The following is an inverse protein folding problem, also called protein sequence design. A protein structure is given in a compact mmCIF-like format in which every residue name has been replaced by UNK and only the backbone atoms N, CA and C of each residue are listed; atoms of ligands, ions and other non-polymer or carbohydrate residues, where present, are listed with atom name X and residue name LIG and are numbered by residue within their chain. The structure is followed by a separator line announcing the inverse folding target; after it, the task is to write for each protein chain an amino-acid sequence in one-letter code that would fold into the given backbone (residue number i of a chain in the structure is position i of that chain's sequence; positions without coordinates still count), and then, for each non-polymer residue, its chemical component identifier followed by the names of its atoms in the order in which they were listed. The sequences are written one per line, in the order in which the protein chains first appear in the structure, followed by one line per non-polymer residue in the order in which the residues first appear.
data_IF_954022891159
#
_entry.id   IF_954022891159
#
_cell.length_a   1.000
_cell.length_b   1.000
_cell.length_c   1.000
_cell.angle_alpha   90.00
_cell.angle_beta   90.00
_cell.angle_gamma   90.00
#
_symmetry.space_group_name_H-M   'P 1'
#
loop_
_entity.id
_entity.type
_entity.pdbx_description
1 polymer ?
#
# COMPACT_ATOMS: atom_id res chain seq x y z
N UNK A 1 17.03 22.24 -0.66
CA UNK A 1 16.71 21.16 -0.40
C UNK A 1 16.83 21.97 1.19
N UNK A 2 16.09 20.70 2.01
CA UNK A 2 17.07 20.91 3.66
C UNK A 2 17.89 19.78 3.78
N UNK A 3 18.77 19.16 3.12
CA UNK A 3 19.52 18.18 3.30
C UNK A 3 21.17 18.51 2.37
N UNK A 4 21.97 18.02 2.96
CA UNK A 4 23.45 18.11 1.74
C UNK A 4 22.98 17.10 0.90
N UNK A 5 23.10 17.78 0.11
CA UNK A 5 23.19 16.74 -1.47
C UNK A 5 24.21 16.35 -1.54
N UNK A 6 24.06 14.76 -2.35
CA UNK A 6 25.52 13.84 -2.52
C UNK A 6 25.87 14.56 -4.25
N UNK A 7 27.79 14.27 -3.98
CA UNK A 7 28.45 14.45 -5.69
C UNK A 7 27.35 14.12 -6.93
N UNK A 8 26.79 13.25 -6.69
CA UNK A 8 25.91 12.98 -8.00
C UNK A 8 25.33 13.85 -8.54
N UNK A 9 24.37 14.11 -6.86
CA UNK A 9 22.73 15.33 -7.59
C UNK A 9 23.96 16.33 -7.84
N UNK A 10 25.07 17.20 -7.32
CA UNK A 10 25.63 18.21 -7.13
C UNK A 10 26.28 18.45 -8.51
N UNK A 11 26.73 17.19 -9.41
CA UNK A 11 27.22 16.80 -10.73
C UNK A 11 26.55 17.50 -11.66
N UNK A 12 25.13 16.76 -11.52
CA UNK A 12 23.92 16.83 -12.13
C UNK A 12 23.19 18.31 -11.95
N UNK A 13 23.10 19.26 -10.73
CA UNK A 13 23.64 20.74 -10.88
C UNK A 13 24.42 21.49 -11.57
N UNK A 14 25.30 21.44 -11.41
CA UNK A 14 26.42 21.86 -12.05
C UNK A 14 26.39 22.01 -13.87
N UNK A 15 26.02 20.49 -14.35
CA UNK A 15 26.07 20.19 -15.73
C UNK A 15 24.90 20.71 -16.17
N UNK A 16 23.71 21.08 -15.79
CA UNK A 16 22.54 21.59 -16.15
C UNK A 16 22.46 23.15 -15.47
N UNK A 17 23.36 23.77 -15.06
CA UNK A 17 23.09 24.95 -14.77
C UNK A 17 22.26 25.70 -13.31
N UNK A 18 21.87 24.65 -12.69
CA UNK A 18 20.52 24.86 -11.87
C UNK A 18 20.55 25.53 -10.76
N UNK A 19 20.29 26.68 -10.26
CA UNK A 19 20.32 27.29 -8.87
C UNK A 19 19.65 26.62 -7.76
N UNK A 20 20.05 26.35 -6.57
CA UNK A 20 19.98 25.62 -5.43
C UNK A 20 20.12 26.23 -4.45
N UNK A 21 19.04 26.06 -3.42
CA UNK A 21 18.91 26.69 -2.22
C UNK A 21 19.37 25.33 -0.98
N UNK A 22 19.69 25.76 -0.22
CA UNK A 22 20.45 24.30 0.61
C UNK A 22 20.04 24.94 2.63
N UNK A 23 19.26 24.38 2.86
CA UNK A 23 19.24 24.66 4.45
C UNK A 23 17.41 25.27 4.80
N UNK A 24 17.22 25.16 5.95
CA UNK A 24 16.53 25.52 6.87
C UNK A 24 15.33 26.75 6.07
N UNK A 25 15.92 27.59 5.58
CA UNK A 25 15.41 28.88 4.85
C UNK A 25 15.50 28.51 3.62
N UNK A 26 15.77 27.45 2.96
CA UNK A 26 15.25 27.22 1.53
C UNK A 26 14.07 27.28 0.65
N UNK A 27 13.37 27.98 1.19
CA UNK A 27 12.13 28.54 0.39
C UNK A 27 11.76 30.02 0.57
N UNK A 28 12.86 30.84 1.43
CA UNK A 28 12.83 32.03 1.59
C UNK A 28 13.43 33.20 0.35
N UNK A 29 13.66 32.28 -0.78
CA UNK A 29 13.85 33.17 -2.15
C UNK A 29 12.67 32.21 -3.13
N UNK A 30 11.94 31.38 -3.00
CA UNK A 30 10.71 31.26 -3.76
C UNK A 30 10.00 31.95 -3.77
N UNK A 31 10.23 33.07 -4.95
CA UNK A 31 9.11 34.16 -5.68
C UNK A 31 9.43 34.41 -6.99
N UNK A 32 8.11 34.92 -7.41
CA UNK A 32 8.13 35.61 -9.24
C UNK A 32 8.60 34.22 -9.79
N UNK A 33 8.15 33.13 -9.30
CA UNK A 33 7.58 31.52 -10.50
C UNK A 33 6.61 31.46 -11.01
N UNK A 34 6.76 31.04 -12.32
CA UNK A 34 5.36 30.49 -13.48
C UNK A 34 4.50 29.35 -12.85
N UNK A 35 5.68 28.24 -12.48
CA UNK A 35 5.40 27.07 -12.07
C UNK A 35 6.16 26.83 -11.25
N UNK A 36 5.33 26.38 -9.53
CA UNK A 36 6.31 25.01 -8.62
C UNK A 36 6.14 23.79 -8.17
N UNK A 37 6.53 23.35 -8.89
CA UNK A 37 6.91 21.36 -8.26
C UNK A 37 6.97 21.69 -7.40
N UNK A 38 6.19 20.82 -6.37
CA UNK A 38 6.43 20.67 -4.94
C UNK A 38 6.25 19.13 -4.92
N UNK A 39 7.76 18.70 -3.97
CA UNK A 39 7.98 17.31 -3.39
C UNK A 39 6.36 16.81 -2.41
N UNK A 40 5.83 15.71 -2.37
CA UNK A 40 4.80 15.29 -1.89
C UNK A 40 4.98 15.41 -0.48
N UNK A 41 6.66 15.57 0.08
CA UNK A 41 6.15 16.28 2.05
C UNK A 41 6.43 17.67 1.94
N UNK A 42 6.37 18.62 1.05
CA UNK A 42 6.02 20.02 0.86
C UNK A 42 4.64 19.83 0.82
N UNK A 43 4.11 20.48 2.07
CA UNK A 43 2.63 20.35 1.94
C UNK A 43 2.14 21.66 1.85
N UNK A 44 1.20 21.96 0.95
CA UNK A 44 0.51 22.90 -0.24
C UNK A 44 0.59 24.13 0.56
N UNK A 45 -0.08 23.84 1.99
CA UNK A 45 -0.11 25.17 2.97
C UNK A 45 1.02 25.77 3.68
N UNK A 46 2.36 25.16 2.90
CA UNK A 46 3.19 26.62 2.99
C UNK A 46 3.08 27.47 3.01
N UNK A 47 3.15 28.69 3.77
CA UNK A 47 3.17 29.79 3.58
C UNK A 47 3.99 30.64 2.52
N UNK A 48 4.88 30.48 2.03
CA UNK A 48 5.32 30.82 0.70
C UNK A 48 4.72 30.16 -0.28
N UNK A 49 4.33 28.92 -0.41
CA UNK A 49 3.48 27.91 -1.57
C UNK A 49 1.99 29.19 -1.79
N UNK A 50 1.13 29.39 -0.51
CA UNK A 50 0.28 30.14 -0.78
C UNK A 50 0.58 31.70 -1.32
N UNK A 51 1.36 32.32 -1.35
CA UNK A 51 2.11 33.33 -1.62
C UNK A 51 1.99 33.46 -2.91
N UNK A 52 3.14 32.39 -3.63
CA UNK A 52 3.46 32.58 -4.88
C UNK A 52 2.14 31.92 -5.83
N UNK A 53 1.24 31.29 -4.81
CA UNK A 53 -0.33 30.54 -5.70
C UNK A 53 -1.29 32.18 -5.80
N UNK A 54 -1.07 32.99 -4.53
CA UNK A 54 -1.72 34.10 -4.99
C UNK A 54 -1.24 35.00 -6.08
N UNK A 55 0.02 35.20 -6.28
CA UNK A 55 0.30 36.12 -7.21
C UNK A 55 -0.08 35.20 -8.55
N UNK A 56 -0.44 34.33 -8.77
CA UNK A 56 -0.35 33.86 -10.04
C UNK A 56 0.02 32.45 -10.26
N UNK A 57 1.04 32.20 -9.64
CA UNK A 57 1.58 30.86 -9.91
C UNK A 57 0.93 29.31 -9.63
N UNK A 58 1.83 28.52 -10.44
CA UNK A 58 0.67 27.40 -10.56
C UNK A 58 1.35 26.39 -9.66
N UNK A 59 1.29 26.05 -8.24
CA UNK A 59 1.59 25.21 -7.53
C UNK A 59 1.08 23.53 -8.04
N UNK A 60 1.91 22.52 -8.34
CA UNK A 60 1.18 21.33 -9.32
C UNK A 60 2.90 20.87 -8.38
N UNK A 61 2.27 19.37 -8.66
CA UNK A 61 3.41 18.03 -8.47
C UNK A 61 3.34 17.00 -9.66
N UNK A 62 4.53 16.65 -9.67
CA UNK A 62 5.09 15.78 -10.61
C UNK A 62 4.04 14.28 -10.95
N UNK A 63 3.56 13.94 -10.04
CA UNK A 63 2.29 12.83 -10.53
C UNK A 63 1.09 13.72 -10.56
N UNK A 64 0.58 14.63 -10.13
CA UNK A 64 -0.29 16.04 -10.88
C UNK A 64 -0.10 16.07 -12.54
N UNK A 65 1.01 16.43 -13.02
CA UNK A 65 1.53 16.63 -14.19
C UNK A 65 1.46 15.39 -15.09
N UNK A 66 1.52 14.57 -14.87
CA UNK A 66 1.61 12.96 -15.40
C UNK A 66 0.29 12.68 -15.51
N UNK A 67 -1.02 12.78 -14.42
CA UNK A 67 -2.42 12.84 -14.76
C UNK A 67 -3.03 13.70 -15.88
N UNK A 68 -2.54 14.84 -15.82
CA UNK A 68 -2.63 15.97 -16.79
C UNK A 68 -1.96 15.86 -18.02
N UNK A 69 -1.19 15.39 -18.59
CA UNK A 69 -0.60 15.35 -19.74
C UNK A 69 -0.58 13.89 -19.92
N UNK A 70 -0.56 12.51 -19.67
CA UNK A 70 -1.20 11.58 -20.06
C UNK A 70 -2.08 11.52 -21.22
N UNK A 71 -1.57 10.69 -22.52
CA UNK A 71 -2.77 10.40 -23.32
C UNK A 71 -3.38 9.74 -23.43
N UNK A 72 -3.37 8.65 -22.13
CA UNK A 72 -3.91 7.38 -21.92
C UNK A 72 -4.02 6.79 -20.52
N UNK A 73 -4.96 6.06 -20.43
CA UNK A 73 -5.68 5.71 -19.37
C UNK A 73 -4.93 5.46 -18.12
N UNK A 74 -5.52 5.94 -17.02
CA UNK A 74 -4.63 6.32 -15.75
C UNK A 74 -5.72 5.57 -14.47
N UNK A 75 -5.01 4.46 -14.22
CA UNK A 75 -5.94 3.78 -13.05
C UNK A 75 -4.33 4.07 -11.37
N UNK A 76 -5.35 4.66 -10.68
CA UNK A 76 -4.56 5.25 -9.26
C UNK A 76 -5.53 4.82 -8.31
N UNK A 77 -4.58 4.16 -7.14
CA UNK A 77 -4.92 3.34 -5.96
C UNK A 77 -4.49 4.01 -4.66
N UNK A 78 -5.31 4.39 -3.85
CA UNK A 78 -5.09 5.41 -2.62
C UNK A 78 -5.49 4.14 -1.40
N UNK A 79 -5.61 4.76 -0.34
CA UNK A 79 -6.23 4.00 0.94
C UNK A 79 -4.90 3.96 2.42
N UNK A 80 -5.36 3.27 3.55
CA UNK A 80 -4.20 3.70 4.53
C UNK A 80 -3.62 2.09 4.29
N UNK A 81 -4.26 1.08 4.03
CA UNK A 81 -3.55 -0.27 3.77
C UNK A 81 -3.61 -1.57 2.31
N UNK A 82 -3.10 -1.38 1.89
CA UNK A 82 -3.11 -2.82 0.46
C UNK A 82 -3.13 -2.10 -0.34
N UNK A 83 -2.47 -0.81 -0.61
CA UNK A 83 -2.20 0.13 -1.58
C UNK A 83 -1.32 -0.84 -2.59
N UNK A 84 -0.10 -0.63 -1.83
CA UNK A 84 1.23 -1.71 -2.85
C UNK A 84 0.92 -2.70 -3.62
N UNK A 85 0.14 -3.72 -2.88
CA UNK A 85 -0.39 -4.78 -2.70
C UNK A 85 -1.25 -4.82 -4.01
N UNK A 86 -2.49 -4.26 -4.14
CA UNK A 86 -3.56 -4.03 -5.02
C UNK A 86 -2.90 -3.28 -6.33
N UNK A 87 -1.89 -2.54 -5.94
CA UNK A 87 -1.35 -1.50 -7.36
C UNK A 87 -0.55 -2.87 -7.92
N UNK A 88 0.24 -3.27 -7.14
CA UNK A 88 1.19 -4.60 -8.06
C UNK A 88 -0.06 -5.59 -8.52
N UNK A 89 -1.10 -5.83 -7.80
CA UNK A 89 -1.96 -7.09 -8.94
C UNK A 89 -2.61 -6.30 -10.17
N UNK A 90 -2.58 -4.83 -10.21
CA UNK A 90 -3.25 -4.54 -11.29
C UNK A 90 -1.96 -4.51 -12.41
N UNK A 91 -1.10 -3.83 -12.29
CA UNK A 91 0.26 -3.79 -12.72
C UNK A 91 0.22 -5.30 -13.49
N UNK A 92 0.45 -6.30 -12.47
CA UNK A 92 0.39 -8.04 -13.58
C UNK A 92 -0.57 -7.87 -14.03
N UNK A 93 -1.87 -7.78 -14.22
CA UNK A 93 -3.01 -8.10 -14.38
C UNK A 93 -2.76 -7.11 -16.43
N UNK A 94 -2.23 -5.73 -16.19
CA UNK A 94 -2.22 -4.80 -17.21
C UNK A 94 -1.00 -5.69 -18.20
N UNK A 95 -0.33 -6.40 -17.67
CA UNK A 95 1.03 -6.96 -18.73
C UNK A 95 0.63 -8.00 -19.08
N UNK A 96 -0.74 -8.68 -18.78
CA UNK A 96 -1.30 -10.05 -19.68
C UNK A 96 -2.51 -9.26 -21.07
N UNK A 97 -2.08 -7.53 -20.84
CA UNK A 97 -3.23 -7.74 -22.17
C UNK A 97 -1.94 -6.98 -23.20
N UNK A 98 -0.97 -7.10 -23.54
CA UNK A 98 -0.02 -7.11 -23.91
C UNK A 98 0.34 -5.54 -24.54
N UNK A 99 -0.23 -4.01 -24.12
CA UNK A 99 0.25 -3.09 -23.98
C UNK A 99 0.93 -2.65 -23.12
N UNK A 100 1.59 -1.20 -23.72
CA UNK A 100 2.41 -1.04 -22.38
C UNK A 100 2.07 -0.25 -21.38
N UNK A 101 2.74 -0.57 -20.57
CA UNK A 101 1.99 -0.23 -18.92
C UNK A 101 3.41 0.44 -17.80
N UNK A 102 2.93 1.15 -17.57
CA UNK A 102 3.83 1.93 -16.31
C UNK A 102 3.09 1.86 -14.92
N UNK A 103 4.43 1.75 -14.16
CA UNK A 103 3.75 1.64 -13.17
C UNK A 103 4.85 2.72 -12.38
N UNK A 104 4.07 3.43 -11.24
CA UNK A 104 4.36 4.96 -10.56
C UNK A 104 4.25 5.50 -9.17
N UNK A 105 4.44 6.38 -9.17
CA UNK A 105 4.06 7.29 -7.73
C UNK A 105 4.71 6.87 -6.40
N UNK A 106 3.61 6.55 -5.55
CA UNK A 106 4.27 6.32 -4.23
C UNK A 106 5.94 5.13 -4.32
N UNK A 107 5.62 3.92 -5.09
CA UNK A 107 5.90 2.89 -5.36
C UNK A 107 6.55 3.00 -7.14
N UNK A 108 7.44 1.89 -7.37
CA UNK A 108 8.21 1.89 -9.01
C UNK A 108 8.91 3.43 -9.16
N UNK A 109 9.58 3.66 -10.48
CA UNK A 109 9.86 4.41 -10.84
C UNK A 109 9.44 5.49 -11.28
N UNK A 110 10.13 6.75 -10.96
CA UNK A 110 9.79 8.29 -11.59
C UNK A 110 9.36 7.72 -13.33
N UNK A 111 8.00 8.42 -13.16
CA UNK A 111 6.95 8.23 -14.72
C UNK A 111 7.11 9.74 -15.33
N UNK A 112 7.23 10.68 -15.03
CA UNK A 112 6.89 12.24 -15.40
C UNK A 112 7.95 12.16 -16.89
N UNK A 113 9.03 11.80 -16.68
CA UNK A 113 9.93 12.08 -17.84
C UNK A 113 9.64 11.15 -19.14
N UNK A 114 8.50 9.82 -19.13
CA UNK A 114 7.88 9.37 -19.70
C UNK A 114 6.73 9.55 -20.81
N UNK A 115 6.64 10.88 -20.22
CA UNK A 115 4.81 10.73 -20.42
C UNK A 115 5.00 11.55 -21.87
N UNK A 116 5.88 12.05 -22.75
CA UNK A 116 6.49 12.53 -23.60
C UNK A 116 5.90 11.53 -24.39
N UNK A 117 6.49 9.98 -24.28
CA UNK A 117 7.14 8.59 -25.05
C UNK A 117 5.93 7.82 -25.39
N UNK A 118 4.38 8.20 -24.10
CA UNK A 118 3.61 7.39 -24.44
C UNK A 118 1.97 7.41 -25.36
N UNK A 119 1.54 6.68 -25.11
CA UNK A 119 0.87 6.40 -26.45
C UNK A 119 -0.73 6.15 -26.04
N UNK A 120 -2.16 6.53 -26.73
CA UNK A 120 -3.40 6.66 -26.18
C UNK A 120 -3.87 5.06 -25.93
N UNK A 121 -2.94 4.30 -26.31
CA UNK A 121 -3.71 2.84 -25.75
C UNK A 121 -2.17 2.01 -24.23
N UNK A 122 -1.58 3.36 -24.18
CA UNK A 122 -0.61 2.56 -23.20
C UNK A 122 -1.69 2.76 -21.87
N UNK A 123 -1.10 2.26 -20.66
CA UNK A 123 -1.82 2.04 -19.35
C UNK A 123 -0.83 2.62 -18.57
N UNK A 124 -1.34 3.88 -17.35
CA UNK A 124 -0.33 3.93 -16.13
C UNK A 124 -1.19 3.59 -15.14
N UNK A 125 -0.40 2.91 -13.85
CA UNK A 125 -1.65 2.66 -12.72
C UNK A 125 -0.07 3.31 -11.49
N UNK A 126 -0.94 3.92 -11.00
CA UNK A 126 -0.17 4.54 -9.71
C UNK A 126 -0.51 4.58 -8.51
N UNK A 127 0.45 3.91 -7.52
CA UNK A 127 0.05 4.36 -6.05
C UNK A 127 0.15 5.56 -5.55
N UNK A 128 -0.76 6.21 -5.06
CA UNK A 128 -1.18 7.42 -4.44
C UNK A 128 -1.07 7.28 -2.63
N UNK A 129 -0.07 8.28 -2.31
CA UNK A 129 -0.20 8.97 -1.01
C UNK A 129 -0.93 9.85 -0.82
N UNK A 130 -1.74 9.96 0.45
CA UNK A 130 -2.03 11.24 1.11
C UNK A 130 -1.91 12.36 0.72
N UNK A 131 -0.59 12.47 1.30
CA UNK A 131 0.67 13.54 0.53
C UNK A 131 0.81 14.01 -0.80
N UNK A 132 0.57 13.36 -1.64
CA UNK A 132 0.38 13.33 -3.27
C UNK A 132 -0.60 13.70 -3.74
N UNK A 133 -1.99 13.30 -3.43
CA UNK A 133 -2.95 13.79 -2.96
C UNK A 133 -3.80 15.04 -2.76
N UNK A 134 -3.07 15.15 -1.86
CA UNK A 134 -3.32 16.43 -0.87
C UNK A 134 -3.23 18.16 -2.34
N UNK A 135 -4.48 18.62 -1.84
CA UNK A 135 -4.38 19.58 -2.74
C UNK A 135 -4.46 19.92 -4.44
N UNK A 136 -4.42 18.13 -4.55
CA UNK A 136 -4.73 17.59 -6.11
C UNK A 136 -6.14 18.06 -6.75
N UNK A 137 -6.11 18.98 -7.70
CA UNK A 137 -7.00 18.77 -8.77
C UNK A 137 -7.43 18.14 -9.81
N UNK A 138 -7.08 17.37 -9.98
CA UNK A 138 -7.02 16.24 -11.29
C UNK A 138 -7.21 14.79 -10.34
N UNK A 139 -7.94 14.01 -11.40
CA UNK A 139 -8.23 12.51 -10.91
C UNK A 139 -7.93 11.63 -11.61
N UNK A 140 -7.30 10.44 -11.44
CA UNK A 140 -7.33 9.67 -12.74
C UNK A 140 -8.44 8.72 -12.96
N UNK A 141 -8.54 7.95 -14.16
CA UNK A 141 -9.96 7.65 -14.88
C UNK A 141 -10.21 6.42 -13.49
N UNK A 142 -9.87 5.84 -13.42
CA UNK A 142 -9.89 4.60 -12.48
C UNK A 142 -9.53 4.64 -11.00
N UNK A 143 -10.24 5.08 -10.18
CA UNK A 143 -9.74 5.45 -8.50
C UNK A 143 -9.92 4.21 -7.83
N UNK A 144 -9.21 3.92 -7.21
CA UNK A 144 -9.42 2.83 -5.87
C UNK A 144 -9.55 3.41 -4.70
N UNK A 145 -10.17 3.51 -3.95
CA UNK A 145 -9.84 3.27 -2.29
C UNK A 145 -9.81 2.05 -1.42
N UNK A 146 -8.77 1.33 -1.11
CA UNK A 146 -9.28 -0.16 -0.73
C UNK A 146 -9.93 0.29 0.91
N UNK A 147 -9.29 1.42 1.86
CA UNK A 147 -9.86 1.18 2.98
C UNK A 147 -9.37 2.87 3.56
N UNK A 148 -10.08 3.11 4.68
CA UNK A 148 -9.49 4.03 5.58
C UNK A 148 -9.69 4.22 6.62
N UNK A 149 -8.64 4.05 7.95
CA UNK A 149 -8.12 4.48 9.30
C UNK A 149 -7.16 4.86 9.52
N UNK A 150 -7.30 5.67 10.87
CA UNK A 150 -6.47 6.93 10.90
C UNK A 150 -4.61 6.29 10.99
N UNK A 151 -4.37 7.45 10.37
CA UNK A 151 -2.94 7.21 9.42
C UNK A 151 -2.44 8.62 9.64
N UNK A 152 -0.61 8.62 9.86
CA UNK A 152 -0.41 10.19 9.71
C UNK A 152 -0.75 11.00 10.38
N UNK A 153 -1.49 10.98 11.33
CA UNK A 153 -2.21 11.95 12.20
C UNK A 153 -1.20 13.05 12.90
N UNK A 154 0.54 12.73 12.95
CA UNK A 154 1.43 13.44 12.87
C UNK A 154 1.58 14.99 12.26
N UNK A 155 1.44 14.38 11.09
CA UNK A 155 1.40 15.63 9.67
C UNK A 155 0.33 16.29 9.02
N UNK A 156 -0.47 15.43 9.39
CA UNK A 156 -2.39 15.82 9.30
C UNK A 156 -3.00 16.54 10.44
N UNK A 157 -3.71 17.95 10.26
CA UNK A 157 -4.37 18.03 11.07
C UNK A 157 -5.62 17.43 11.51
N UNK A 158 -5.94 16.77 11.18
CA UNK A 158 -6.92 15.72 12.03
C UNK A 158 -7.04 14.65 11.26
N UNK A 159 -7.84 13.62 11.11
CA UNK A 159 -8.59 12.31 10.57
C UNK A 159 -9.36 12.98 9.31
N UNK A 160 -9.68 13.76 9.57
CA UNK A 160 -11.29 14.22 8.49
C UNK A 160 -10.23 14.79 7.50
N UNK A 161 -9.07 15.89 7.67
CA UNK A 161 -7.99 16.18 6.32
C UNK A 161 -7.28 15.09 5.97
N UNK A 162 -7.31 14.30 6.05
CA UNK A 162 -6.37 12.74 5.62
C UNK A 162 -7.36 12.15 4.98
N UNK A 163 -8.94 11.74 5.44
CA UNK A 163 -9.40 11.57 4.75
C UNK A 163 -9.94 12.14 3.05
N UNK A 164 -10.15 13.89 3.32
CA UNK A 164 -10.14 14.29 2.10
C UNK A 164 -9.13 14.56 1.54
N UNK A 165 -7.49 14.61 2.17
CA UNK A 165 -6.97 14.49 0.78
C UNK A 165 -6.77 13.21 0.04
N UNK A 166 -7.34 11.99 0.56
CA UNK A 166 -7.24 10.51 -0.12
C UNK A 166 -8.50 10.80 -1.35
N UNK A 167 -9.79 11.71 -0.83
CA UNK A 167 -10.84 11.76 -1.59
C UNK A 167 -10.62 12.73 -2.75
N UNK A 168 -9.67 13.60 -3.11
CA UNK A 168 -8.69 13.85 -4.53
C UNK A 168 -8.71 13.05 -5.06
N UNK A 169 -8.30 11.65 -4.82
CA UNK A 169 -8.36 10.77 -6.39
C UNK A 169 -9.61 10.17 -7.26
N UNK A 170 -10.94 11.02 -6.45
CA UNK A 170 -11.76 10.43 -7.30
C UNK A 170 -12.71 11.61 -7.33
N UNK A 171 -12.50 12.67 -6.67
CA UNK A 171 -13.44 13.54 -6.69
C UNK A 171 -13.24 14.68 -7.66
N UNK A 172 -12.29 14.73 -8.90
CA UNK A 172 -12.46 15.36 -9.79
C UNK A 172 -12.55 14.93 -11.17
N UNK A 173 -13.05 13.65 -11.01
CA UNK A 173 -13.56 12.81 -11.94
C UNK A 173 -14.56 13.16 -12.46
N UNK A 174 -14.91 13.08 -13.97
CA UNK A 174 -15.99 13.10 -14.73
C UNK A 174 -16.92 12.10 -14.78
N UNK A 175 -18.48 12.11 -15.62
CA UNK A 175 -19.35 11.34 -15.43
C UNK A 175 -18.83 9.69 -15.71
N UNK A 176 -17.64 9.52 -16.64
CA UNK A 176 -16.99 8.44 -17.11
C UNK A 176 -15.90 7.96 -16.25
N UNK A 177 -16.14 8.84 -15.17
CA UNK A 177 -15.15 7.91 -14.75
C UNK A 177 -15.74 7.09 -13.36
N UNK A 178 -14.72 6.26 -12.96
CA UNK A 178 -15.00 4.95 -12.21
C UNK A 178 -14.36 5.08 -10.96
N UNK A 179 -14.85 5.11 -9.24
CA UNK A 179 -14.46 4.48 -8.51
C UNK A 179 -14.91 3.64 -7.65
N UNK A 180 -13.73 2.76 -7.33
CA UNK A 180 -13.86 1.47 -6.87
C UNK A 180 -13.48 1.97 -5.09
N UNK A 181 -14.76 1.25 -4.71
CA UNK A 181 -14.79 1.43 -3.00
C UNK A 181 -14.70 0.28 -1.42
N UNK A 182 -14.13 0.16 -0.80
CA UNK A 182 -14.41 -1.02 -0.06
C UNK A 182 -15.68 -0.51 1.08
N UNK A 183 -16.69 -1.89 0.52
CA UNK A 183 -18.12 -1.61 0.94
C UNK A 183 -18.15 -1.91 2.52
N UNK A 184 -17.13 -2.70 3.12
CA UNK A 184 -16.79 -3.11 4.93
C UNK A 184 -16.19 -2.10 5.46
N UNK A 185 -15.45 -0.55 4.74
CA UNK A 185 -15.09 0.13 5.51
C UNK A 185 -16.05 1.51 5.64
N UNK A 186 -16.38 2.12 6.81
CA UNK A 186 -17.55 2.87 6.59
C UNK A 186 -17.03 4.13 5.92
N UNK A 187 -15.88 4.47 6.25
CA UNK A 187 -15.26 5.72 5.40
C UNK A 187 -15.63 5.50 4.61
N UNK A 188 -14.81 4.60 3.80
CA UNK A 188 -14.89 4.44 2.35
C UNK A 188 -16.02 4.22 1.22
N UNK A 189 -17.26 3.26 2.24
CA UNK A 189 -18.41 3.22 1.86
C UNK A 189 -19.25 4.74 1.61
N UNK A 190 -19.28 5.55 2.78
CA UNK A 190 -19.92 7.09 2.74
C UNK A 190 -19.51 7.77 1.15
N UNK A 191 -18.03 7.62 1.00
CA UNK A 191 -17.24 8.24 -0.34
C UNK A 191 -18.11 7.99 -1.76
N UNK A 192 -19.14 7.12 -1.73
CA UNK A 192 -19.83 6.76 -2.58
C UNK A 192 -21.01 7.94 -3.14
N UNK A 193 -21.21 9.05 -2.32
CA UNK A 193 -21.90 9.86 -2.04
C UNK A 193 -21.43 10.73 -2.96
N UNK A 194 -20.45 11.16 -3.00
CA UNK A 194 -19.35 12.32 -3.61
C UNK A 194 -18.57 11.74 -5.00
N UNK A 195 -19.35 10.28 -5.89
CA UNK A 195 -18.97 10.31 -6.48
C UNK A 195 -19.39 10.76 -7.77
N UNK A 196 -19.06 11.44 -8.79
CA UNK A 196 -19.82 11.80 -10.07
C UNK A 196 -20.19 11.01 -11.31
N UNK A 197 -18.83 9.84 -11.46
CA UNK A 197 -19.10 8.58 -12.08
C UNK A 197 -19.88 7.48 -11.78
N UNK A 198 -19.09 6.16 -11.85
CA UNK A 198 -19.79 4.91 -11.80
C UNK A 198 -18.86 4.74 -10.61
N UNK A 199 -19.60 4.26 -9.32
CA UNK A 199 -19.17 4.05 -7.92
C UNK A 199 -18.93 2.13 -8.14
N UNK A 200 -18.28 1.46 -7.80
CA UNK A 200 -18.24 -0.33 -7.48
C UNK A 200 -17.38 -0.17 -6.64
N UNK A 201 -18.22 -0.91 -6.03
CA UNK A 201 -17.71 -1.99 -4.63
C UNK A 201 -17.13 -3.39 -4.63
N UNK A 202 -16.41 -3.23 -3.37
CA UNK A 202 -15.93 -4.68 -3.31
C UNK A 202 -15.95 -4.67 -2.03
N UNK A 203 -15.81 -6.51 -1.06
CA UNK A 203 -16.19 -6.64 0.14
C UNK A 203 -15.76 -7.88 -0.21
N UNK A 204 -15.75 -8.46 1.74
CA UNK A 204 -15.45 -9.67 1.94
C UNK A 204 -16.15 -10.14 3.16
N UNK A 205 -17.18 -8.96 3.43
CA UNK A 205 -17.93 -9.33 5.01
C UNK A 205 -19.44 -9.39 4.34
N UNK A 206 -19.87 -8.64 3.24
CA UNK A 206 -21.12 -8.37 3.18
C UNK A 206 -21.47 -8.65 1.71
N UNK A 207 -22.12 -9.08 1.33
CA UNK A 207 -23.22 -9.31 -0.20
C UNK A 207 -23.67 -8.62 -0.56
N UNK A 208 -23.23 -8.25 -2.17
CA UNK A 208 -23.52 -7.26 -2.94
C UNK A 208 -24.17 -7.30 -4.14
N UNK A 209 -25.06 -6.79 -4.58
CA UNK A 209 -25.80 -6.63 -5.93
C UNK A 209 -25.20 -6.86 -7.22
N UNK A 210 -24.04 -6.05 -6.98
CA UNK A 210 -22.89 -5.33 -8.09
C UNK A 210 -21.93 -5.53 -7.95
N UNK A 211 -20.56 -5.62 -8.07
CA UNK A 211 -19.26 -5.84 -7.43
C UNK A 211 -19.14 -7.11 -7.50
N UNK A 212 -17.36 -7.08 -6.80
CA UNK A 212 -16.45 -8.31 -6.30
C UNK A 212 -16.81 -8.63 -5.03
N UNK A 213 -17.04 -9.60 -4.49
CA UNK A 213 -17.20 -10.10 -3.64
C UNK A 213 -15.57 -11.64 -3.28
N UNK A 214 -15.25 -11.32 -1.63
CA UNK A 214 -14.57 -12.73 -1.63
C UNK A 214 -15.75 -13.56 -0.34
N UNK A 215 -16.22 -14.22 -1.08
CA UNK A 215 -17.24 -15.47 -0.09
C UNK A 215 -16.42 -16.12 0.91
N UNK A 216 -16.73 -15.73 2.24
CA UNK A 216 -15.63 -16.31 3.40
C UNK A 216 -16.37 -17.40 3.55
N UNK A 217 -17.79 -18.30 3.24
CA UNK A 217 -18.63 -19.37 3.48
C UNK A 217 -18.22 -20.43 2.40
N UNK A 218 -17.68 -20.10 1.39
CA UNK A 218 -17.10 -20.57 -0.08
C UNK A 218 -15.84 -20.49 -0.14
N UNK A 219 -15.34 -19.73 0.49
CA UNK A 219 -13.97 -19.31 0.21
C UNK A 219 -13.41 -19.23 -1.13
N UNK A 220 -14.50 -18.37 -1.57
CA UNK A 220 -14.42 -17.92 -3.43
C UNK A 220 -14.93 -16.72 -3.50
N UNK A 221 -13.85 -15.90 -4.61
CA UNK A 221 -14.13 -14.95 -5.03
C UNK A 221 -15.00 -14.64 -6.22
N UNK A 222 -16.26 -14.03 -5.85
CA UNK A 222 -17.43 -13.93 -7.11
C UNK A 222 -17.43 -12.38 -7.42
N UNK A 223 -17.78 -12.19 -8.87
CA UNK A 223 -18.55 -11.46 -9.40
C UNK A 223 -19.84 -11.10 -9.63
N UNK A 224 -20.67 -10.37 -8.95
CA UNK A 224 -22.12 -10.10 -9.02
C UNK A 224 -22.59 -9.28 -9.65
N UNK A 225 -23.36 -9.18 -10.46
CA UNK A 225 -24.39 -8.35 -10.83
C UNK A 225 -26.12 -8.69 -10.85
N UNK A 226 -26.60 -7.56 -11.10
CA UNK A 226 -27.63 -8.07 -10.81
C UNK A 226 -27.93 -8.72 -9.99
N UNK A 227 -27.36 -8.78 -8.60
CA UNK A 227 -27.84 -9.81 -7.05
C UNK A 227 -27.42 -11.36 -7.90
N UNK A 228 -26.99 -11.62 -9.13
CA UNK A 228 -26.23 -13.19 -9.22
C UNK A 228 -24.74 -12.99 -9.38
N UNK A 229 -23.90 -13.55 -8.94
CA UNK A 229 -23.15 -13.98 -8.30
C UNK A 229 -22.61 -15.02 -9.52
N UNK A 230 -21.72 -14.94 -10.30
CA UNK A 230 -20.54 -15.95 -10.65
C UNK A 230 -19.22 -15.56 -10.21
N UNK A 231 -19.08 -17.30 -10.37
CA UNK A 231 -17.27 -18.00 -9.21
C UNK A 231 -16.29 -17.61 -10.41
N UNK A 232 -15.23 -17.10 -9.59
CA UNK A 232 -14.08 -16.52 -10.10
C UNK A 232 -13.24 -17.58 -9.99
N UNK A 233 -12.76 -17.25 -8.75
CA UNK A 233 -11.27 -18.02 -7.63
C UNK A 233 -11.18 -19.00 -6.65
N UNK A 234 -11.06 -19.79 -6.41
CA UNK A 234 -10.69 -20.33 -5.29
C UNK A 234 -9.78 -20.02 -4.66
N UNK A 235 -9.80 -19.90 -3.05
CA UNK A 235 -8.70 -19.54 -2.05
C UNK A 235 -7.41 -20.68 -2.26
N UNK A 236 -7.76 -21.88 -2.40
CA UNK A 236 -6.52 -22.91 -2.94
C UNK A 236 -6.00 -22.04 -4.61
N UNK A 237 -6.81 -21.76 -5.40
CA UNK A 237 -5.86 -21.50 -6.60
C UNK A 237 -5.40 -19.97 -6.57
N UNK A 238 -5.05 -19.42 -5.37
CA UNK A 238 -4.82 -17.83 -4.79
C UNK A 238 -3.28 -18.03 -4.10
N UNK A 239 -2.73 -17.54 -4.70
CA UNK A 239 -0.70 -18.05 -3.89
C UNK A 239 -0.55 -16.66 -2.20
N UNK A 240 -1.56 -15.81 -2.79
CA UNK A 240 -1.63 -14.73 -1.62
C UNK A 240 -2.48 -15.54 0.05
N UNK A 241 -1.96 -14.84 0.78
CA UNK A 241 -2.51 -15.20 2.10
C UNK A 241 -3.31 -14.25 2.65
N UNK A 242 -4.37 -14.53 3.66
CA UNK A 242 -4.86 -13.40 4.70
C UNK A 242 -6.09 -12.69 3.31
N UNK A 243 -7.05 -12.49 4.62
CA UNK A 243 -8.44 -11.76 3.54
C UNK A 243 -8.50 -10.66 3.43
N UNK A 244 -7.43 -9.73 3.97
CA UNK A 244 -7.04 -8.59 3.31
C UNK A 244 -6.46 -8.31 2.06
N UNK A 245 -5.72 -9.35 1.33
CA UNK A 245 -5.54 -9.84 0.51
C UNK A 245 -6.00 -10.29 -0.88
N UNK A 246 -7.49 -11.28 -0.41
CA UNK A 246 -8.38 -11.23 -1.31
C UNK A 246 -9.57 -9.58 -1.79
N UNK A 247 -9.27 -9.25 -0.31
CA UNK A 247 -10.05 -7.73 -0.98
C UNK A 247 -9.09 -6.75 -1.56
N UNK A 248 -7.77 -7.22 -1.42
CA UNK A 248 -7.04 -6.36 -2.66
C UNK A 248 -7.23 -7.19 -4.15
N UNK A 249 -7.45 -8.06 -4.17
CA UNK A 249 -7.78 -8.88 -5.29
C UNK A 249 -9.13 -8.17 -6.04
N UNK A 250 -10.07 -8.17 -5.56
CA UNK A 250 -11.66 -7.62 -5.81
C UNK A 250 -11.17 -6.33 -6.14
N UNK A 251 -10.58 -5.58 -5.44
CA UNK A 251 -10.43 -4.37 -5.91
C UNK A 251 -9.47 -4.66 -7.50
N UNK A 252 -8.39 -5.06 -7.03
CA UNK A 252 -7.75 -5.34 -8.79
C UNK A 252 -8.68 -5.42 -9.95
N UNK A 253 -9.48 -6.32 -9.84
CA UNK A 253 -10.57 -7.12 -10.73
C UNK A 253 -11.03 -6.37 -10.77
N UNK A 254 -12.08 -5.43 -9.73
CA UNK A 254 -12.96 -4.65 -10.60
C UNK A 254 -12.25 -2.96 -10.74
N UNK A 255 -11.24 -2.83 -10.99
CA UNK A 255 -9.43 -1.84 -11.71
C UNK A 255 -9.47 -2.00 -12.76
N UNK A 256 -9.49 -3.52 -12.98
CA UNK A 256 -8.81 -3.93 -14.37
C UNK A 256 -10.47 -4.58 -15.18
N UNK A 257 -11.57 -4.24 -15.06
CA UNK A 257 -12.86 -4.81 -15.86
C UNK A 257 -12.80 -4.54 -17.71
N UNK A 258 -12.14 -3.12 -17.32
CA UNK A 258 -12.60 -2.63 -18.43
C UNK A 258 -11.81 -2.23 -19.42
N UNK A 259 -10.73 -2.64 -19.13
CA UNK A 259 -9.41 -2.88 -19.33
C UNK A 259 -8.81 -3.97 -19.61
N UNK A 260 -8.75 -5.04 -19.46
CA UNK A 260 -8.56 -6.95 -19.40
C UNK A 260 -9.78 -7.77 -19.51
N UNK A 261 -9.57 -8.97 -20.35
CA UNK A 261 -10.32 -9.75 -20.09
C UNK A 261 -10.87 -10.73 -18.73
N UNK A 262 -11.39 -10.81 -18.25
CA UNK A 262 -11.42 -12.42 -17.53
C UNK A 262 -10.32 -13.21 -17.37
N UNK A 263 -9.87 -14.00 -18.11
CA UNK A 263 -8.99 -14.94 -18.26
C UNK A 263 -7.67 -14.22 -18.26
N UNK A 264 -7.17 -13.12 -18.61
CA UNK A 264 -6.24 -12.20 -18.41
C UNK A 264 -5.44 -11.85 -16.71
N UNK A 265 -6.84 -11.19 -16.28
CA UNK A 265 -7.29 -10.70 -14.84
C UNK A 265 -6.83 -12.50 -14.20
N UNK A 266 -8.18 -13.90 -14.32
CA UNK A 266 -7.50 -14.74 -13.71
C UNK A 266 -6.34 -15.52 -13.64
N UNK A 267 -5.28 -15.43 -14.64
CA UNK A 267 -4.34 -16.23 -15.30
C UNK A 267 -3.04 -14.79 -14.28
N UNK A 268 -3.38 -13.87 -14.16
CA UNK A 268 -2.59 -12.75 -14.00
C UNK A 268 -2.25 -13.37 -12.16
N UNK A 269 -3.62 -13.39 -11.74
CA UNK A 269 -4.13 -13.52 -9.71
C UNK A 269 -3.03 -14.65 -9.03
N UNK A 270 -3.51 -15.89 -10.16
CA UNK A 270 -2.84 -17.33 -9.84
C UNK A 270 -1.38 -17.45 -9.92
N UNK A 271 -1.02 -16.80 -10.90
CA UNK A 271 0.56 -16.56 -11.09
C UNK A 271 0.87 -15.56 -9.88
N UNK A 272 0.58 -14.62 -9.42
CA UNK A 272 1.06 -13.41 -8.68
C UNK A 272 1.90 -14.34 -6.73
N UNK A 273 3.11 -13.75 -6.74
CA UNK A 273 3.73 -14.25 -5.98
C UNK A 273 3.70 -13.83 -4.61
N UNK A 274 3.10 -12.35 -4.93
CA UNK A 274 3.01 -10.86 -3.71
C UNK A 274 4.01 -9.96 -4.10
N UNK A 275 4.32 -9.23 -3.01
CA UNK A 275 4.56 -7.88 -2.99
C UNK A 275 6.22 -8.48 -2.68
N UNK A 276 7.43 -8.14 -3.17
CA UNK A 276 8.62 -8.11 -2.58
C UNK A 276 8.51 -7.71 -1.44
N UNK A 277 8.92 -8.58 -0.35
CA UNK A 277 9.11 -7.89 1.25
C UNK A 277 7.43 -7.93 2.02
N UNK A 278 6.68 -8.36 1.56
CA UNK A 278 5.34 -8.06 1.85
C UNK A 278 4.58 -9.34 1.75
N UNK A 279 4.38 -10.05 3.02
CA UNK A 279 4.18 -11.76 3.49
C UNK A 279 4.41 -12.12 2.05
N UNK A 280 6.15 -11.97 1.24
CA UNK A 280 6.29 -12.82 0.46
C UNK A 280 6.83 -14.18 0.95
N UNK A 281 6.38 -15.18 -0.18
CA UNK A 281 6.74 -16.62 -0.12
C UNK A 281 8.13 -16.69 -0.67
N UNK A 282 9.43 -17.07 0.15
CA UNK A 282 10.63 -17.09 -0.20
C UNK A 282 10.61 -18.53 -0.63
N UNK A 283 11.01 -19.05 0.19
CA UNK A 283 10.55 -21.24 -0.34
C UNK A 283 10.48 -21.51 1.03
N UNK A 284 10.26 -22.93 0.79
CA UNK A 284 9.68 -24.01 0.96
C UNK A 284 10.77 -24.94 1.82
N UNK A 285 11.52 -25.21 2.85
CA UNK A 285 12.69 -26.06 2.96
C UNK A 285 12.50 -26.77 4.04
N UNK A 286 12.30 -28.22 3.73
CA UNK A 286 11.90 -29.48 4.78
C UNK A 286 10.77 -29.43 5.64
N UNK A 287 9.77 -28.97 4.74
CA UNK A 287 8.30 -28.36 4.96
C UNK A 287 7.89 -27.53 6.04
N UNK A 288 9.37 -26.92 5.86
CA UNK A 288 8.93 -25.49 6.30
C UNK A 288 8.75 -24.16 5.95
N UNK A 289 7.63 -23.61 5.85
CA UNK A 289 7.45 -22.25 4.69
C UNK A 289 8.42 -20.90 5.10
N UNK A 290 8.78 -20.26 4.59
CA UNK A 290 9.61 -18.78 5.01
C UNK A 290 8.94 -18.13 4.20
N UNK A 291 8.68 -16.74 5.05
CA UNK A 291 7.75 -15.51 4.46
C UNK A 291 8.67 -14.65 5.05
N UNK A 292 8.44 -13.31 4.00
CA UNK A 292 9.35 -11.96 4.43
C UNK A 292 8.20 -11.23 4.14
N UNK A 293 7.86 -10.25 5.19
CA UNK A 293 7.22 -9.32 5.26
C UNK A 293 7.56 -8.20 6.07
N UNK A 294 9.45 -8.03 5.95
CA UNK A 294 9.97 -6.48 6.65
C UNK A 294 9.43 -5.59 5.80
N UNK A 295 8.69 -5.01 5.40
CA UNK A 295 8.33 -3.68 4.54
C UNK A 295 7.14 -3.77 5.58
N UNK A 296 6.88 -4.29 6.35
CA UNK A 296 5.79 -4.22 7.66
C UNK A 296 6.58 -3.18 8.77
N UNK A 297 6.34 -1.83 9.03
CA UNK A 297 7.10 -1.07 10.12
C UNK A 297 6.13 -0.58 11.32
N UNK A 298 5.06 -1.51 11.36
CA UNK A 298 4.54 -1.48 12.36
C UNK A 298 3.63 -2.49 13.41
N UNK A 299 3.61 -2.21 14.52
CA UNK A 299 2.79 -3.44 15.59
C UNK A 299 1.20 -3.95 14.35
N UNK A 300 0.67 -3.42 14.16
CA UNK A 300 -0.25 -3.62 12.58
C UNK A 300 -0.08 -4.25 11.67
N UNK A 301 0.79 -3.89 11.01
CA UNK A 301 1.26 -4.67 10.24
C UNK A 301 2.29 -6.50 10.15
N UNK A 302 2.19 -6.53 11.35
CA UNK A 302 3.05 -7.78 12.27
C UNK A 302 1.60 -8.39 12.45
N UNK A 303 0.67 -7.60 13.02
CA UNK A 303 -0.44 -8.43 13.32
C UNK A 303 -1.29 -8.81 11.99
N UNK A 304 -0.87 -8.49 11.16
CA UNK A 304 -1.91 -8.48 10.09
C UNK A 304 -1.39 -9.58 9.23
N UNK A 305 0.26 -9.41 9.37
CA UNK A 305 0.74 -11.16 8.65
C UNK A 305 0.72 -12.05 9.64
N UNK A 306 0.76 -12.13 11.13
CA UNK A 306 0.17 -13.45 12.07
C UNK A 306 -1.32 -13.49 11.73
N UNK A 307 -2.22 -13.04 11.61
CA UNK A 307 -3.12 -13.75 11.45
C UNK A 307 -3.29 -13.78 9.62
N UNK A 308 -2.25 -14.25 9.13
CA UNK A 308 -2.66 -14.81 7.41
C UNK A 308 -2.28 -16.29 7.43
N UNK A 309 -1.79 -16.67 8.61
CA UNK A 309 -1.36 -18.31 9.23
C UNK A 309 -2.05 -18.66 9.80
N UNK A 310 -2.70 -19.63 9.93
CA UNK A 310 -3.23 -20.87 10.98
C UNK A 310 -2.11 -21.71 11.36
N UNK A 311 -1.20 -21.92 10.74
CA UNK A 311 0.40 -22.73 11.49
C UNK A 311 0.52 -22.18 12.51
N UNK A 312 1.87 -22.95 12.71
CA UNK A 312 2.11 -22.28 14.45
C UNK A 312 3.29 -21.47 13.20
N UNK A 313 3.83 -20.86 14.48
CA UNK A 313 4.35 -19.24 13.65
C UNK A 313 6.05 -19.28 14.62
N UNK A 314 7.46 -19.11 13.53
CA UNK A 314 8.56 -18.88 14.15
C UNK A 314 8.38 -17.51 13.57
N UNK A 315 8.43 -16.33 14.76
CA UNK A 315 8.47 -15.34 14.45
C UNK A 315 9.47 -14.83 14.65
N UNK A 316 10.30 -13.74 13.59
CA UNK A 316 11.69 -13.09 13.67
C UNK A 316 11.37 -11.85 13.98
N UNK A 317 11.08 -10.99 14.73
CA UNK A 317 10.92 -9.42 15.23
C UNK A 317 11.68 -8.42 15.56
N UNK A 318 11.76 -7.37 15.32
CA UNK A 318 11.93 -6.33 15.94
C UNK A 318 12.45 -5.01 14.73
N UNK A 319 13.76 -3.99 15.16
CA UNK A 319 13.88 -3.05 14.44
C UNK A 319 13.58 -1.61 15.03
N UNK A 320 14.31 -0.55 14.66
CA UNK A 320 14.27 0.55 15.33
C UNK A 320 12.45 0.98 16.09
N UNK A 321 12.87 1.70 16.99
CA UNK A 321 12.08 2.33 18.03
C UNK A 321 11.58 3.56 17.31
N UNK A 322 10.39 3.29 17.11
CA UNK A 322 9.31 4.65 17.06
C UNK A 322 8.47 5.02 17.72
N UNK A 323 8.68 4.44 19.13
CA UNK A 323 7.75 5.16 20.32
C UNK A 323 6.11 4.24 19.90
N UNK A 324 5.98 3.49 19.40
CA UNK A 324 4.82 2.58 19.21
C UNK A 324 4.20 1.63 20.60
N UNK A 325 3.43 1.52 20.75
CA UNK A 325 2.58 1.01 21.66
C UNK A 325 2.84 -1.03 20.82
N UNK A 326 3.13 -1.79 22.03
CA UNK A 326 3.29 -2.85 21.67
C UNK A 326 2.10 -4.01 22.31
N UNK A 327 1.39 -3.37 23.15
CA UNK A 327 0.42 -4.25 23.88
C UNK A 327 -0.39 -4.84 22.80
N UNK A 328 -1.17 -4.45 21.75
CA UNK A 328 -1.35 -5.16 21.09
C UNK A 328 -0.91 -6.36 20.26
N UNK A 329 0.22 -5.94 19.82
CA UNK A 329 1.60 -7.33 19.38
C UNK A 329 1.60 -8.19 20.02
N UNK A 330 1.69 -7.73 21.04
CA UNK A 330 2.49 -9.05 22.63
C UNK A 330 1.02 -9.86 22.69
N UNK A 331 0.30 -9.56 22.90
CA UNK A 331 -1.46 -10.07 22.72
C UNK A 331 -1.55 -11.23 21.58
N UNK A 332 -1.29 -10.71 20.06
CA UNK A 332 -1.07 -11.36 19.19
C UNK A 332 -0.18 -12.60 19.17
N UNK A 333 0.84 -12.17 19.54
CA UNK A 333 2.20 -13.05 19.44
C UNK A 333 2.15 -13.95 20.39
N UNK A 334 1.04 -13.79 22.03
CA UNK A 334 0.94 -14.61 22.69
C UNK A 334 0.13 -15.81 21.93
N UNK A 335 -0.96 -15.47 21.38
CA UNK A 335 -2.20 -16.16 20.88
C UNK A 335 -1.56 -17.36 19.62
N UNK A 336 -0.31 -16.95 18.65
CA UNK A 336 -0.14 -17.34 17.05
C UNK A 336 1.14 -18.13 17.34
N UNK A 337 2.21 -17.54 18.37
CA UNK A 337 3.46 -17.73 17.84
C UNK A 337 3.90 -19.12 18.85
N UNK A 338 4.76 -19.79 18.54
CA UNK A 338 5.32 -21.13 19.15
C UNK A 338 6.68 -20.22 19.18
N UNK A 339 7.40 -19.52 18.66
CA UNK A 339 9.11 -19.38 18.71
C UNK A 339 9.30 -18.04 18.50
N UNK A 340 9.15 -17.24 18.78
CA UNK A 340 9.42 -15.61 19.19
C UNK A 340 11.14 -15.29 18.89
N UNK A 341 11.85 -14.56 18.45
CA UNK A 341 13.29 -14.52 17.95
C UNK A 341 13.23 -12.84 17.58
N UNK A 342 14.21 -12.40 18.67
CA UNK A 342 14.18 -10.92 18.96
C UNK A 342 15.55 -10.09 18.36
N UNK A 343 15.71 -9.35 17.85
CA UNK A 343 16.43 -8.49 17.13
C UNK A 343 16.60 -7.02 17.08
N UNK A 344 17.33 -6.12 17.35
CA UNK A 344 17.86 -4.44 17.29
C UNK A 344 16.62 -3.96 18.40
N UNK A 345 16.70 -3.02 18.78
CA UNK A 345 16.15 -1.82 19.85
C UNK A 345 14.87 -2.46 20.66
N UNK A 346 14.22 -2.85 19.93
CA UNK A 346 12.44 -3.13 19.77
C UNK A 346 12.27 -4.30 20.95
N UNK A 347 13.26 -5.25 20.96
CA UNK A 347 13.37 -6.50 21.72
C UNK A 347 12.77 -6.64 22.81
N UNK A 348 13.14 -5.74 23.54
CA UNK A 348 12.80 -5.55 25.22
C UNK A 348 11.49 -5.32 25.29
N UNK A 349 10.61 -4.48 24.33
CA UNK A 349 9.57 -3.74 24.22
C UNK A 349 8.39 -4.69 23.93
N UNK A 350 9.17 -5.48 22.84
CA UNK A 350 8.32 -6.95 22.30
C UNK A 350 8.01 -7.77 23.03
N UNK A 351 9.17 -8.29 23.49
CA UNK A 351 9.08 -9.13 24.60
C UNK A 351 8.48 -8.69 26.28
N UNK A 352 8.19 -7.64 26.33
CA UNK A 352 7.85 -7.35 27.73
C UNK A 352 6.15 -7.41 27.92
N UNK A 353 5.57 -6.83 26.32
CA UNK A 353 4.42 -6.79 25.81
C UNK A 353 3.67 -8.76 25.62
N UNK A 354 4.89 -9.09 24.85
CA UNK A 354 4.39 -10.38 25.08
C UNK A 354 4.32 -11.22 26.23
N UNK A 355 5.26 -10.98 26.96
CA UNK A 355 5.17 -11.76 28.67
C UNK A 355 3.96 -11.36 29.50
N UNK A 356 3.67 -9.82 29.54
CA UNK A 356 2.23 -9.67 30.21
C UNK A 356 1.34 -10.63 29.34
N UNK A 357 1.18 -10.52 28.25
CA UNK A 357 -0.02 -11.41 27.80
C UNK A 357 -0.04 -13.20 28.28
N UNK A 358 1.48 -13.34 27.79
CA UNK A 358 1.56 -14.93 28.63
C UNK A 358 0.87 -14.84 30.09
N UNK A 359 1.29 -14.39 30.58
CA UNK A 359 0.76 -14.27 32.16
C UNK A 359 -0.61 -14.09 32.14
N UNK A 360 -1.87 -13.99 31.53
CA UNK A 360 -2.96 -13.75 31.62
C UNK A 360 -3.60 -15.21 30.85
N UNK A 361 -2.66 -16.20 29.70
CA UNK A 361 -3.25 -17.26 29.51
C UNK A 361 -2.35 -18.86 30.38
N UNK A 362 -3.53 -19.10 30.73
CA UNK A 362 -3.72 -20.72 31.48
C UNK A 362 -2.18 -21.42 30.64
N UNK A 363 -1.42 -21.99 30.94
CA UNK A 363 -0.74 -23.29 29.94
C UNK A 363 0.27 -22.93 28.73
N UNK A 364 -0.14 -21.64 28.66
CA UNK A 364 0.46 -21.34 26.78
C UNK A 364 2.47 -21.09 27.44
N UNK A 365 3.26 -21.67 26.60
CA UNK A 365 4.67 -21.23 26.40
C UNK A 365 5.08 -20.92 24.88
N UNK A 366 5.82 -19.96 25.00
CA UNK A 366 6.51 -19.47 23.84
C UNK A 366 8.04 -19.47 24.33
N UNK A 367 8.98 -20.32 23.54
CA UNK A 367 10.42 -20.02 23.12
C UNK A 367 10.82 -18.56 22.93
N UNK A 368 11.48 -17.38 23.66
CA UNK A 368 11.87 -16.40 23.80
C UNK A 368 13.24 -16.39 23.24
N UNK A 369 14.39 -16.03 22.25
CA UNK A 369 15.45 -16.02 21.90
C UNK A 369 15.87 -14.45 21.62
N UNK A 370 16.74 -14.17 21.67
CA UNK A 370 17.31 -12.80 21.97
C UNK A 370 18.93 -13.30 20.43
N UNK A 371 18.43 -12.38 19.53
CA UNK A 371 20.05 -12.93 18.73
C UNK A 371 20.53 -11.38 18.50
N UNK A 372 21.95 -11.16 17.78
CA UNK A 372 22.45 -9.87 17.83
C UNK A 372 22.27 -9.05 16.34
N UNK A 373 21.64 -10.02 15.53
CA UNK A 373 21.62 -9.60 14.18
C UNK A 373 20.54 -10.53 13.12
N UNK A 374 20.26 -10.35 12.24
CA UNK A 374 19.16 -10.90 11.19
C UNK A 374 19.55 -12.41 10.89
N UNK A 375 21.00 -12.23 10.36
CA UNK A 375 21.65 -13.60 10.23
C UNK A 375 21.53 -14.45 11.25
N UNK A 376 22.25 -14.39 12.22
CA UNK A 376 21.54 -15.31 13.76
C UNK A 376 20.32 -15.47 13.41
N UNK A 377 19.32 -14.81 13.37
CA UNK A 377 18.24 -15.15 13.59
C UNK A 377 17.54 -15.85 12.64
N UNK A 378 17.83 -15.84 11.33
CA UNK A 378 17.41 -16.64 10.78
C UNK A 378 18.08 -17.95 10.75
N UNK A 379 19.21 -17.89 11.30
CA UNK A 379 20.00 -19.43 11.70
C UNK A 379 19.30 -20.09 12.58
N UNK A 380 18.75 -19.53 13.48
CA UNK A 380 18.32 -19.69 14.98
C UNK A 380 16.83 -20.73 14.64
N UNK A 381 15.90 -19.34 13.80
CA UNK A 381 14.57 -19.55 13.19
C UNK A 381 14.72 -21.52 12.58
N UNK A 382 15.83 -21.68 11.54
CA UNK A 382 15.75 -22.44 10.82
C UNK A 382 15.90 -23.56 11.54
N UNK A 383 16.86 -23.60 13.09
CA UNK A 383 17.15 -24.74 14.06
C UNK A 383 15.88 -24.91 14.54
N UNK A 384 14.86 -23.90 15.31
CA UNK A 384 13.70 -24.19 15.84
C UNK A 384 12.66 -24.42 15.21
N UNK A 385 12.14 -24.25 13.86
CA UNK A 385 11.15 -24.82 12.65
C UNK A 385 11.18 -26.11 12.81
N UNK A 386 10.09 -26.70 12.74
CA UNK A 386 9.48 -28.32 12.33
C UNK A 386 9.21 -28.20 11.01
N UNK A 387 9.08 -29.31 10.68
CA UNK A 387 8.12 -29.61 9.38
C UNK A 387 6.23 -29.14 9.69
N UNK A 388 5.66 -28.04 9.01
CA UNK A 388 4.30 -27.92 9.08
C UNK A 388 4.69 -26.36 9.45
N UNK A 389 5.34 -25.56 10.34
CA UNK A 389 5.79 -24.46 10.69
C UNK A 389 5.95 -23.45 9.60
N UNK A 390 5.87 -22.16 9.95
CA UNK A 390 5.91 -20.81 9.31
C UNK A 390 6.83 -20.40 9.86
N UNK A 391 8.06 -20.06 8.90
CA UNK A 391 8.80 -18.62 9.51
C UNK A 391 8.49 -17.62 9.19
N UNK A 392 8.38 -16.66 9.88
CA UNK A 392 7.96 -15.23 9.57
C UNK A 392 8.60 -14.12 9.79
N UNK A 393 9.32 -13.33 8.84
CA UNK A 393 9.81 -12.28 9.17
C UNK A 393 9.39 -10.87 8.98
N UNK A 394 9.21 -10.24 10.55
CA UNK A 394 7.95 -9.03 10.01
C UNK A 394 8.14 -8.04 11.26
#
# INVERSE_FOLDING_TARGET
DKRNLSDEIMEKINKYRYEVEIGEDNLSRLHGYDVIFRSPSALPTIPEFVEEVERGALLTSEIEMVLKLAPCKVIGVTGTEGKTTTTSIIYEILKQTGRNCFLGGNIGKPIFTKVKDMRPDDIIVLELSSFQLMGMEVSPDIAVVTNMFPDHLNVHKSYEEYQEAKKNIFLHQDKNGIAILNKDNDITRNFAKDVVGKAVFFSSTKQLKDGYVYDRADQMIKHCIDGKCIELLKKDEIKLRGIHNYENICAALAATETVATQEQQLNAIKNFNGVEHRLEFVRELNGVRYYNDSIGTSPASTIAGLNAFDENIVLLAGGSDKGLDYKEIGEKIAQKVGTLILTGPTSEKIENATVIALGEMQDKKIDIIHCTNLEEAVKMAKQKAVTGDVVLLS
#
